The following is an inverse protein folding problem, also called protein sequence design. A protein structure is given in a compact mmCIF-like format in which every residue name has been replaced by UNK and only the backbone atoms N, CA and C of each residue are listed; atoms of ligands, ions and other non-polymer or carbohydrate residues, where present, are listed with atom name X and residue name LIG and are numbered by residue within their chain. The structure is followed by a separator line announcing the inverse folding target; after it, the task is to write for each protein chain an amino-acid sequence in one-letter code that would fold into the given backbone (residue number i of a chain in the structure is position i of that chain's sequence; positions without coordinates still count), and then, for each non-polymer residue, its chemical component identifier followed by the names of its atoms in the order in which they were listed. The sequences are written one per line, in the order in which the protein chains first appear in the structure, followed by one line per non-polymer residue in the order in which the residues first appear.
data_IF_572007022565
#
_entry.id   IF_572007022565
#
_cell.length_a   1.000
_cell.length_b   1.000
_cell.length_c   1.000
_cell.angle_alpha   90.00
_cell.angle_beta   90.00
_cell.angle_gamma   90.00
#
_symmetry.space_group_name_H-M   'P 1'
#
loop_
_entity.id
_entity.type
_entity.pdbx_description
1 polymer ?
#
# COMPACT_ATOMS: atom_id res chain seq x y z
N UNK A 1 12.58 -4.19 -8.07
CA UNK A 1 12.08 -2.65 -7.99
C UNK A 1 11.92 -2.98 -6.52
N UNK A 2 11.27 -3.93 -5.44
CA UNK A 2 11.29 -4.59 -4.16
C UNK A 2 11.76 -5.98 -4.04
N UNK A 3 12.66 -6.22 -3.32
CA UNK A 3 13.49 -7.59 -3.61
C UNK A 3 13.24 -8.21 -2.11
N UNK A 4 12.69 -9.18 -1.53
CA UNK A 4 12.66 -9.87 -0.44
C UNK A 4 13.32 -11.43 -1.02
N UNK A 5 14.43 -11.78 -0.50
CA UNK A 5 15.80 -12.90 -0.71
C UNK A 5 15.54 -13.64 0.93
N UNK A 6 14.92 -14.96 1.34
CA UNK A 6 14.81 -15.46 2.05
C UNK A 6 15.23 -14.85 3.57
N UNK A 7 14.03 -13.80 3.45
CA UNK A 7 13.73 -12.79 4.71
C UNK A 7 13.17 -13.54 5.76
N UNK A 8 13.27 -13.28 7.06
CA UNK A 8 12.91 -13.64 8.45
C UNK A 8 12.48 -12.32 9.08
N UNK A 9 11.59 -12.39 10.02
CA UNK A 9 11.66 -11.44 10.88
C UNK A 9 10.58 -12.10 12.41
N UNK A 10 11.03 -11.35 13.29
CA UNK A 10 10.90 -11.40 14.50
C UNK A 10 10.63 -10.40 15.82
N UNK A 11 9.40 -10.41 16.11
CA UNK A 11 8.93 -8.80 17.25
C UNK A 11 9.93 -9.55 18.66
N UNK A 12 10.63 -11.01 19.13
CA UNK A 12 11.62 -11.49 19.93
C UNK A 12 10.30 -12.22 20.61
N UNK A 13 8.97 -12.33 20.33
CA UNK A 13 8.54 -13.80 20.66
C UNK A 13 8.53 -14.92 19.84
N UNK A 14 9.67 -15.34 19.28
CA UNK A 14 9.98 -16.20 17.77
C UNK A 14 9.44 -15.73 16.60
N UNK A 15 9.93 -16.32 15.54
CA UNK A 15 9.57 -16.18 13.92
C UNK A 15 8.25 -16.02 13.84
N UNK A 16 8.15 -14.60 13.04
CA UNK A 16 6.52 -14.71 12.61
C UNK A 16 6.74 -14.71 11.16
N UNK A 17 7.89 -14.56 10.31
CA UNK A 17 8.04 -14.35 9.11
C UNK A 17 9.02 -15.29 8.84
N UNK A 18 9.46 -16.82 7.81
CA UNK A 18 10.75 -17.56 7.72
C UNK A 18 10.64 -17.49 6.37
N UNK A 19 11.55 -17.51 5.61
CA UNK A 19 12.33 -17.50 4.27
C UNK A 19 11.50 -17.17 3.64
N UNK A 20 10.99 -16.05 3.87
CA UNK A 20 10.14 -15.15 2.63
C UNK A 20 10.70 -14.51 2.00
N UNK A 21 10.49 -15.16 0.45
CA UNK A 21 11.28 -14.17 -1.10
C UNK A 21 10.03 -13.92 -1.59
N UNK A 22 10.32 -12.55 -2.18
CA UNK A 22 9.09 -11.89 -3.17
C UNK A 22 9.64 -10.94 -3.74
N UNK A 23 9.56 -11.02 -4.96
CA UNK A 23 9.47 -10.26 -6.10
C UNK A 23 8.48 -9.27 -6.53
N UNK A 24 8.63 -7.91 -6.28
CA UNK A 24 7.60 -6.75 -7.00
C UNK A 24 8.26 -6.11 -8.11
N UNK A 25 8.35 -6.87 -9.18
CA UNK A 25 8.96 -6.08 -10.54
C UNK A 25 7.71 -4.93 -11.16
N UNK A 26 8.71 -4.08 -12.13
CA UNK A 26 7.57 -3.08 -12.13
C UNK A 26 6.55 -2.63 -12.98
N UNK A 27 5.61 -2.55 -12.43
CA UNK A 27 4.38 -2.38 -13.41
C UNK A 27 3.66 -4.02 -13.10
N UNK A 28 4.24 -4.76 -11.96
CA UNK A 28 3.11 -6.53 -11.38
C UNK A 28 2.03 -5.82 -11.01
N UNK A 29 1.25 -6.81 -10.67
CA UNK A 29 0.08 -6.46 -9.73
C UNK A 29 -0.17 -7.80 -8.90
N UNK A 30 0.39 -7.89 -7.59
CA UNK A 30 -0.31 -8.62 -6.62
C UNK A 30 -1.17 -8.76 -5.51
N UNK A 31 -2.18 -9.33 -5.02
CA UNK A 31 -2.43 -9.79 -3.98
C UNK A 31 -1.92 -10.85 -2.90
N UNK A 32 -1.55 -9.89 -1.46
CA UNK A 32 -1.07 -10.89 -0.29
C UNK A 32 -2.61 -11.62 0.74
N UNK A 33 -2.92 -12.86 0.75
CA UNK A 33 -3.64 -13.19 1.50
C UNK A 33 -2.59 -13.90 2.71
N UNK A 34 -4.04 -14.39 3.15
CA UNK A 34 -3.34 -15.11 5.18
C UNK A 34 -3.86 -15.24 5.84
N UNK A 35 -4.30 -15.78 6.74
CA UNK A 35 -5.22 -15.61 7.89
C UNK A 35 -4.83 -14.21 8.95
N UNK A 36 -5.66 -13.61 9.63
CA UNK A 36 -5.40 -12.67 10.66
C UNK A 36 -4.15 -12.94 11.36
N UNK A 37 -2.73 -12.32 11.72
CA UNK A 37 -1.91 -12.52 12.13
C UNK A 37 -0.97 -13.23 11.52
N UNK A 38 -0.89 -13.56 10.32
CA UNK A 38 -0.11 -14.39 9.30
C UNK A 38 0.77 -13.90 9.20
N UNK A 39 1.05 -12.05 9.93
CA UNK A 39 2.00 -11.60 9.20
C UNK A 39 1.79 -10.36 7.86
N UNK A 40 1.01 -10.61 7.53
CA UNK A 40 0.73 -9.73 5.61
C UNK A 40 1.36 -8.41 6.31
N UNK A 41 0.94 -7.70 7.40
CA UNK A 41 1.34 -5.99 7.92
C UNK A 41 2.94 -5.85 7.83
N UNK A 42 3.29 -7.31 8.74
CA UNK A 42 4.59 -6.66 8.86
C UNK A 42 5.27 -7.08 7.35
N UNK A 43 5.12 -8.02 6.23
CA UNK A 43 5.81 -8.38 5.27
C UNK A 43 5.75 -7.16 4.72
N UNK A 44 4.52 -6.07 4.56
CA UNK A 44 4.45 -4.60 3.90
C UNK A 44 4.91 -4.00 4.05
N UNK A 45 5.77 -4.14 5.97
CA UNK A 45 6.37 -2.93 6.73
C UNK A 45 8.04 -3.39 5.74
N UNK A 46 8.11 -4.56 5.65
CA UNK A 46 9.64 -4.63 5.38
C UNK A 46 9.66 -4.34 3.97
N UNK A 47 8.73 -4.33 3.14
CA UNK A 47 8.87 -3.83 1.64
C UNK A 47 9.02 -2.35 1.13
N UNK A 48 8.67 -1.47 2.47
CA UNK A 48 8.91 -0.18 2.23
C UNK A 48 10.06 0.51 3.54
N UNK A 49 10.53 -0.27 4.07
CA UNK A 49 12.15 -0.56 5.00
C UNK A 49 11.59 0.56 6.53
N UNK A 50 10.02 0.45 6.87
CA UNK A 50 10.13 0.37 8.13
C UNK A 50 10.50 -0.66 9.30
N UNK A 51 10.43 -1.66 8.63
CA UNK A 51 11.18 -2.84 9.33
C UNK A 51 12.33 -3.42 9.29
N UNK A 52 13.60 -3.62 9.70
CA UNK A 52 14.99 -3.99 9.11
C UNK A 52 14.68 -5.74 9.48
N UNK A 53 14.81 -6.82 8.20
CA UNK A 53 14.61 -8.28 8.48
C UNK A 53 15.85 -8.58 9.86
N UNK A 54 15.72 -9.40 10.19
CA UNK A 54 16.05 -10.11 11.43
C UNK A 54 17.80 -11.37 10.58
N UNK A 55 16.97 -11.57 9.59
CA UNK A 55 17.68 -12.68 8.65
C UNK A 55 17.03 -12.32 7.27
N UNK A 56 18.20 -12.96 6.27
CA UNK A 56 18.19 -12.79 5.14
C UNK A 56 17.93 -10.58 4.16
N UNK A 57 17.91 -10.68 3.04
CA UNK A 57 17.95 -9.37 2.38
C UNK A 57 17.00 -9.10 2.15
N UNK A 58 16.55 -7.54 2.09
CA UNK A 58 15.62 -6.56 1.65
C UNK A 58 15.67 -5.62 0.77
N UNK A 59 15.86 -5.41 -0.84
CA UNK A 59 16.34 -4.27 -1.53
C UNK A 59 14.75 -3.34 -1.65
N UNK A 60 15.48 -2.53 -2.05
CA UNK A 60 14.54 -1.25 -2.28
C UNK A 60 15.38 -0.28 -3.20
N UNK A 61 14.77 -0.77 -4.44
CA UNK A 61 15.02 -0.32 -5.75
C UNK A 61 16.62 -0.28 -5.99
N UNK A 62 16.82 -1.43 -5.91
CA UNK A 62 18.42 -1.84 -5.98
C UNK A 62 19.65 -1.86 -4.99
N UNK A 63 18.79 -0.95 -3.82
CA UNK A 63 19.53 -1.11 -2.63
C UNK A 63 19.41 -1.77 -1.58
N UNK A 64 20.21 -2.66 -0.91
CA UNK A 64 20.07 -3.21 0.36
C UNK A 64 19.75 -1.78 1.54
N UNK A 65 18.50 -2.29 2.16
CA UNK A 65 18.21 -1.89 3.48
C UNK A 65 19.09 -1.33 4.37
N UNK A 66 20.03 -2.59 4.67
CA UNK A 66 20.77 -2.48 5.83
C UNK A 66 22.17 -1.32 5.58
N UNK A 67 22.13 -1.08 4.17
CA UNK A 67 23.28 -0.52 3.94
C UNK A 67 22.97 1.07 3.47
N UNK A 68 21.59 1.47 3.94
CA UNK A 68 20.98 2.95 3.39
C UNK A 68 20.71 3.39 4.79
N UNK A 69 21.33 4.70 5.05
CA UNK A 69 21.31 5.64 6.06
C UNK A 69 19.67 5.87 5.89
N UNK A 70 19.12 6.85 6.95
CA UNK A 70 17.80 7.49 6.85
C UNK A 70 16.90 8.27 5.72
N UNK A 71 18.06 8.97 5.45
CA UNK A 71 17.76 10.05 4.54
C UNK A 71 17.62 8.99 2.99
N UNK A 72 18.51 8.31 2.62
CA UNK A 72 18.44 7.18 1.18
C UNK A 72 17.18 6.34 1.91
N UNK A 73 16.84 5.95 2.91
CA UNK A 73 15.21 4.86 3.43
C UNK A 73 14.26 6.36 2.82
N UNK A 74 14.34 6.64 3.37
CA UNK A 74 13.11 8.67 3.11
C UNK A 74 13.01 8.57 1.56
N UNK A 75 13.94 9.21 0.97
CA UNK A 75 14.00 8.74 -0.38
C UNK A 75 13.02 7.60 -1.07
N UNK A 76 13.67 6.54 -1.00
CA UNK A 76 12.86 5.45 -1.12
C UNK A 76 11.37 5.45 -0.87
N UNK A 77 11.24 5.73 -0.04
CA UNK A 77 9.17 5.68 1.08
C UNK A 77 8.85 6.83 -0.10
N UNK A 78 9.33 7.86 -0.31
CA UNK A 78 8.65 8.82 -1.62
C UNK A 78 8.19 8.22 -2.89
N UNK A 79 8.95 7.41 -3.27
CA UNK A 79 8.93 6.71 -4.04
C UNK A 79 7.40 5.67 -3.94
N UNK A 80 7.27 4.88 -3.07
CA UNK A 80 6.44 3.85 -2.38
C UNK A 80 4.99 4.93 -1.29
N UNK A 81 3.98 4.66 -2.15
CA UNK A 81 2.60 5.32 -1.66
C UNK A 81 1.91 3.86 -0.77
N UNK A 82 2.13 4.48 0.29
CA UNK A 82 1.13 3.31 1.49
C UNK A 82 0.08 3.61 2.09
N UNK A 83 -1.04 2.64 1.81
CA UNK A 83 -2.36 2.72 2.75
C UNK A 83 -2.38 1.84 3.74
N UNK A 84 -2.27 2.25 4.92
CA UNK A 84 -2.16 1.85 6.28
C UNK A 84 -3.76 1.26 6.81
N UNK A 85 -3.92 0.43 7.34
CA UNK A 85 -5.22 -0.23 7.99
C UNK A 85 -5.97 0.58 8.88
N UNK A 86 -4.80 1.48 9.95
CA UNK A 86 -5.11 2.64 10.91
C UNK A 86 -5.25 4.29 10.00
N UNK A 87 -5.26 4.06 9.05
CA UNK A 87 -5.80 5.11 8.68
C UNK A 87 -5.30 6.06 9.08
N UNK A 88 -4.13 6.68 9.92
CA UNK A 88 -3.70 7.73 10.96
C UNK A 88 -3.91 8.87 9.52
N UNK A 89 -4.49 10.40 10.54
CA UNK A 89 -4.42 11.43 10.13
C UNK A 89 -3.85 12.65 10.90
N UNK A 90 -3.61 13.76 10.75
CA UNK A 90 -3.75 14.80 11.37
C UNK A 90 -4.60 15.43 12.04
N UNK A 91 -5.28 14.90 13.09
CA UNK A 91 -7.21 15.45 13.31
C UNK A 91 -7.16 17.13 13.45
N UNK A 92 -6.02 17.97 13.14
CA UNK A 92 -6.40 19.27 13.08
C UNK A 92 -6.00 20.15 11.97
N UNK A 93 -5.68 18.90 11.17
CA UNK A 93 -5.49 19.36 9.47
C UNK A 93 -7.00 19.19 8.72
N UNK A 94 -7.04 20.11 7.56
CA UNK A 94 -8.60 19.68 6.91
C UNK A 94 -8.12 18.17 6.03
N UNK A 95 -9.12 17.48 5.56
CA UNK A 95 -8.74 16.61 5.03
C UNK A 95 -7.99 16.83 3.60
N UNK A 96 -8.02 17.62 3.00
CA UNK A 96 -7.40 17.85 1.84
C UNK A 96 -5.85 18.37 1.64
N UNK A 97 -5.52 18.67 2.87
CA UNK A 97 -4.21 19.54 3.94
C UNK A 97 -3.24 18.04 4.43
N UNK A 98 -4.53 17.14 4.30
CA UNK A 98 -3.72 15.77 5.28
C UNK A 98 -3.84 14.61 3.63
N UNK A 99 -4.58 14.90 2.75
CA UNK A 99 -4.15 13.85 1.42
C UNK A 99 -2.53 14.85 0.79
N UNK A 100 -2.67 16.29 0.74
CA UNK A 100 -1.45 16.81 0.54
C UNK A 100 -0.41 16.63 1.03
N UNK A 101 -0.31 16.08 1.93
CA UNK A 101 0.64 16.39 2.84
C UNK A 101 1.95 15.49 2.59
N UNK A 102 1.78 14.47 1.56
CA UNK A 102 3.37 13.94 1.16
C UNK A 102 4.02 15.13 -0.08
N UNK A 103 2.90 16.01 -0.36
CA UNK A 103 3.79 17.19 -1.41
C UNK A 103 4.23 17.95 -0.67
N UNK A 104 3.72 19.00 0.52
CA UNK A 104 4.58 19.36 1.33
C UNK A 104 5.32 18.91 1.77
N UNK A 105 5.89 18.07 2.15
CA UNK A 105 6.91 17.58 3.08
C UNK A 105 7.96 17.75 1.73
N UNK A 106 7.74 17.10 0.46
CA UNK A 106 8.73 16.75 -0.48
C UNK A 106 8.93 18.30 -1.11
N UNK A 107 8.38 19.31 -0.73
CA UNK A 107 8.49 20.61 -1.60
C UNK A 107 8.06 20.96 -2.40
N UNK A 108 6.91 19.74 -2.82
CA UNK A 108 6.53 19.87 -4.46
C UNK A 108 5.03 20.51 -4.47
N UNK A 109 4.71 21.36 -3.31
CA UNK A 109 2.97 21.83 -3.47
C UNK A 109 2.69 22.68 -4.57
N UNK A 110 3.49 23.59 -4.98
CA UNK A 110 3.20 24.57 -6.26
C UNK A 110 2.87 23.68 -7.72
N UNK A 111 1.46 23.98 -7.88
CA UNK A 111 0.96 23.61 -8.92
C UNK A 111 0.17 22.62 -8.92
N UNK A 112 0.08 21.58 -7.86
CA UNK A 112 -0.47 20.18 -7.40
C UNK A 112 -2.20 20.85 -6.99
N UNK A 113 -2.97 21.70 -6.52
CA UNK A 113 -4.36 22.02 -6.24
C UNK A 113 -4.83 21.38 -7.53
N UNK A 114 -5.20 21.00 -8.82
CA UNK A 114 -5.91 20.50 -9.87
C UNK A 114 -5.89 18.92 -9.59
N UNK A 115 -4.50 18.15 -9.92
CA UNK A 115 -4.24 16.95 -9.34
C UNK A 115 -4.87 17.00 -7.98
N UNK A 116 -4.76 17.06 -6.83
CA UNK A 116 -5.41 17.26 -5.30
C UNK A 116 -7.05 17.19 -5.85
N UNK A 117 -7.77 17.84 -6.34
CA UNK A 117 -9.09 18.04 -6.59
C UNK A 117 -9.89 17.01 -7.16
N UNK A 118 -8.94 16.80 -8.47
CA UNK A 118 -9.13 15.59 -9.26
C UNK A 118 -9.19 14.11 -8.75
N UNK A 119 -7.85 13.88 -7.87
CA UNK A 119 -7.51 12.93 -6.96
C UNK A 119 -9.01 12.67 -5.73
N UNK A 120 -9.37 13.70 -5.30
CA UNK A 120 -10.63 13.90 -4.39
C UNK A 120 -11.77 13.69 -5.16
N UNK A 121 -12.17 14.07 -6.39
CA UNK A 121 -12.86 13.43 -7.13
C UNK A 121 -12.90 12.21 -7.59
N UNK A 122 -12.39 11.61 -7.61
CA UNK A 122 -11.82 10.43 -7.82
C UNK A 122 -12.42 9.28 -7.06
N UNK A 123 -11.85 9.58 -5.53
CA UNK A 123 -11.76 8.42 -4.35
C UNK A 123 -13.40 9.30 -3.53
N UNK A 124 -14.45 10.07 -4.44
CA UNK A 124 -15.72 10.77 -4.09
C UNK A 124 -15.74 11.31 -2.58
N UNK A 125 -14.63 12.27 -2.24
CA UNK A 125 -14.29 13.34 -1.05
C UNK A 125 -14.47 14.84 -1.31
N UNK A 126 -14.80 15.14 -3.03
CA UNK A 126 -14.74 16.62 -3.14
C UNK A 126 -15.26 17.34 -1.77
N UNK A 127 -16.67 16.59 -1.31
CA UNK A 127 -17.47 17.69 -0.41
C UNK A 127 -16.95 17.48 0.55
N UNK A 128 -16.18 16.64 0.97
CA UNK A 128 -15.41 16.53 2.10
C UNK A 128 -13.90 17.10 2.45
N UNK A 129 -14.12 17.82 1.57
CA UNK A 129 -11.88 18.11 1.28
C UNK A 129 -11.73 19.31 2.38
N UNK A 130 -12.94 20.03 3.11
CA UNK A 130 -12.39 20.98 4.23
C UNK A 130 -13.07 19.99 5.61
N UNK A 131 -13.61 18.98 5.63
CA UNK A 131 -14.00 18.58 6.79
C UNK A 131 -12.60 17.85 7.86
N UNK A 132 -12.81 17.94 8.71
CA UNK A 132 -11.76 17.44 9.47
C UNK A 132 -11.75 16.24 9.99
N UNK A 133 -10.43 15.17 10.31
CA UNK A 133 -10.95 13.32 10.26
C UNK A 133 -11.51 13.07 11.35
N UNK A 134 -11.95 13.97 12.20
CA UNK A 134 -12.62 13.28 13.67
C UNK A 134 -14.50 12.83 12.58
N UNK A 135 -14.46 14.15 11.84
CA UNK A 135 -15.99 13.88 11.17
C UNK A 135 -16.11 12.99 10.16
N UNK A 136 -15.31 12.55 9.59
CA UNK A 136 -14.90 11.36 8.57
C UNK A 136 -15.60 9.97 8.62
N UNK A 137 -16.43 8.98 8.52
CA UNK A 137 -16.76 8.06 8.43
C UNK A 137 -15.22 6.83 8.02
N UNK A 138 -15.63 5.56 8.33
CA UNK A 138 -14.03 4.65 8.48
C UNK A 138 -14.19 4.54 7.07
N UNK A 139 -15.36 4.75 6.24
CA UNK A 139 -14.67 4.32 4.82
C UNK A 139 -14.30 5.72 4.45
N UNK A 140 -14.78 6.83 4.48
CA UNK A 140 -14.04 8.45 3.84
C UNK A 140 -12.99 8.52 4.25
N UNK A 141 -12.29 7.60 5.61
CA UNK A 141 -10.96 7.48 6.29
C UNK A 141 -10.26 6.63 4.90
N UNK A 142 -10.49 5.66 5.07
CA UNK A 142 -10.26 4.59 3.73
C UNK A 142 -9.45 5.35 2.48
N UNK A 143 -11.05 5.60 1.82
CA UNK A 143 -10.82 6.71 0.70
C UNK A 143 -9.51 7.84 0.81
N UNK A 144 -9.31 8.49 1.67
CA UNK A 144 -8.83 9.57 1.88
C UNK A 144 -6.75 9.28 1.96
N UNK A 145 -6.77 8.10 2.53
CA UNK A 145 -5.59 7.30 2.94
C UNK A 145 -5.01 6.65 1.59
N UNK A 146 -6.08 5.90 0.31
CA UNK A 146 -5.82 5.65 -0.91
C UNK A 146 -4.99 7.44 -1.49
N UNK A 147 -6.14 8.00 -1.72
CA UNK A 147 -5.85 9.66 -1.93
C UNK A 147 -4.39 9.99 -1.58
N UNK A 148 -4.26 9.89 -0.30
CA UNK A 148 -3.05 10.65 0.38
C UNK A 148 -1.69 9.74 0.21
N UNK A 149 -2.01 8.54 -0.43
CA UNK A 149 -1.27 7.10 -0.59
C UNK A 149 -0.56 7.60 -2.22
N UNK A 150 -1.29 7.89 -3.05
CA UNK A 150 -0.63 8.36 -4.14
C UNK A 150 -0.80 9.22 -4.98
N UNK A 151 -0.94 10.26 -4.07
CA UNK A 151 -0.98 12.01 -4.61
C UNK A 151 0.60 12.32 -5.38
N UNK A 152 1.63 11.61 -4.64
CA UNK A 152 2.98 11.81 -5.55
C UNK A 152 3.16 10.94 -6.80
N UNK A 153 2.16 10.48 -6.91
CA UNK A 153 2.47 9.27 -8.42
C UNK A 153 3.40 8.29 -7.93
N UNK A 154 3.69 7.34 -7.32
CA UNK A 154 4.60 6.94 -6.59
C UNK A 154 4.90 5.91 -7.82
N UNK A 155 6.09 5.03 -7.45
CA UNK A 155 6.22 3.64 -8.37
C UNK A 155 5.24 2.24 -7.98
N UNK A 156 5.54 2.55 -6.48
CA UNK A 156 4.89 1.40 -6.15
C UNK A 156 3.79 1.74 -5.19
N UNK A 157 3.05 1.21 -4.89
CA UNK A 157 1.56 1.72 -3.97
C UNK A 157 1.33 0.10 -3.15
N UNK A 158 1.53 0.03 -1.93
CA UNK A 158 1.42 -1.09 -0.65
C UNK A 158 0.24 -0.41 -0.26
N UNK A 159 -1.15 -1.44 -0.26
CA UNK A 159 -2.18 -1.15 0.09
C UNK A 159 -2.61 -2.40 1.04
N UNK A 160 -2.74 -2.08 2.57
CA UNK A 160 -3.07 -3.27 3.92
C UNK A 160 -4.86 -3.18 3.97
N UNK A 161 -5.47 -3.73 3.46
CA UNK A 161 -7.26 -4.02 4.10
C UNK A 161 -8.18 -3.05 3.43
N UNK A 162 -7.32 -2.46 1.73
CA UNK A 162 -8.22 -1.03 1.44
C UNK A 162 -9.54 -0.87 1.27
N UNK A 163 -10.04 -1.85 1.41
CA UNK A 163 -11.33 -1.71 0.92
C UNK A 163 -12.47 -2.30 1.88
N UNK A 164 -11.51 -2.74 3.83
CA UNK A 164 -11.87 -3.09 4.48
C UNK A 164 -13.31 -2.78 5.46
N UNK A 165 -13.65 -1.69 5.12
CA UNK A 165 -14.59 -0.69 5.70
C UNK A 165 -15.69 0.40 4.94
N UNK A 166 -15.35 -0.25 3.28
CA UNK A 166 -15.99 0.47 2.75
C UNK A 166 -16.93 -0.46 1.85
N UNK A 167 -18.27 -0.27 1.24
CA UNK A 167 -19.48 -1.67 0.22
C UNK A 167 -18.55 -2.08 -0.81
N UNK A 168 -19.21 -2.51 -1.34
CA UNK A 168 -18.92 -3.21 -2.43
C UNK A 168 -18.59 -2.28 -3.52
N UNK A 169 -19.77 -1.03 -4.00
CA UNK A 169 -19.80 -0.27 -4.83
C UNK A 169 -18.36 0.45 -5.07
N UNK A 170 -18.18 0.76 -3.39
CA UNK A 170 -17.18 1.84 -3.08
C UNK A 170 -15.72 0.82 -3.59
N UNK A 171 -15.98 -0.22 -3.00
CA UNK A 171 -14.66 -1.32 -3.44
C UNK A 171 -14.35 -1.80 -4.57
N UNK A 172 -15.15 -1.75 -5.50
CA UNK A 172 -14.97 -1.64 -6.73
C UNK A 172 -14.26 -0.45 -7.59
N UNK A 173 -15.03 0.67 -7.22
CA UNK A 173 -14.70 2.12 -7.63
C UNK A 173 -12.62 2.78 -7.08
N UNK A 174 -12.77 1.73 -5.92
CA UNK A 174 -10.82 1.83 -5.17
C UNK A 174 -9.97 1.03 -6.14
N UNK A 175 -10.51 -0.17 -6.28
CA UNK A 175 -10.37 -1.07 -7.18
C UNK A 175 -9.88 -0.73 -8.94
N UNK A 176 -10.33 -0.21 -9.29
CA UNK A 176 -10.44 0.69 -10.80
C UNK A 176 -9.29 1.79 -10.58
N UNK A 177 -9.84 2.59 -9.58
CA UNK A 177 -8.40 3.39 -9.20
C UNK A 177 -6.85 2.74 -9.23
N UNK A 178 -7.02 1.55 -8.76
CA UNK A 178 -5.69 0.60 -8.77
C UNK A 178 -5.31 -0.06 -9.58
N UNK A 179 -6.51 -0.34 -10.74
CA UNK A 179 -6.09 -0.80 -11.99
C UNK A 179 -5.68 -0.17 -12.80
N UNK A 180 -6.14 1.13 -12.96
CA UNK A 180 -5.57 2.50 -13.92
C UNK A 180 -3.82 2.69 -13.54
N UNK A 181 -3.65 2.81 -12.59
CA UNK A 181 -2.45 3.12 -11.89
C UNK A 181 -1.34 2.02 -12.27
N UNK A 182 -1.90 0.62 -11.89
CA UNK A 182 -1.30 -0.11 -12.86
C UNK A 182 -1.28 -0.37 -14.03
N UNK A 183 -2.10 -0.08 -14.95
CA UNK A 183 -2.14 -0.06 -16.48
C UNK A 183 -1.30 1.30 -16.95
N UNK A 184 -0.72 2.40 -16.28
CA UNK A 184 -0.06 3.25 -16.01
C UNK A 184 1.24 2.99 -16.10
N UNK A 185 1.51 1.37 -15.57
CA UNK A 185 3.29 1.00 -15.34
C UNK A 185 3.45 1.35 -13.79
N UNK A 186 2.13 1.45 -12.83
CA UNK A 186 2.63 1.34 -11.27
C UNK A 186 3.02 0.16 -10.90
N UNK A 187 3.66 -0.36 -9.91
CA UNK A 187 3.58 -1.58 -8.85
C UNK A 187 2.55 -1.73 -7.98
N UNK A 188 1.49 -2.69 -7.77
CA UNK A 188 0.30 -3.11 -6.95
C UNK A 188 0.73 -3.83 -5.90
N UNK A 189 1.01 -4.04 -4.84
CA UNK A 189 0.62 -5.24 -4.03
C UNK A 189 -0.78 -4.97 -2.62
N UNK A 190 -1.65 -5.90 -2.57
CA UNK A 190 -2.54 -5.28 -1.98
C UNK A 190 -2.95 -6.49 -0.92
N UNK A 191 -2.62 -6.37 0.31
CA UNK A 191 -3.05 -7.59 1.05
C UNK A 191 -4.42 -7.45 1.75
N UNK A 192 -5.00 -8.39 1.38
CA UNK A 192 -6.55 -8.35 1.52
C UNK A 192 -6.99 -9.93 2.10
N UNK A 193 -8.00 -10.05 2.72
CA UNK A 193 -8.80 -11.57 2.85
C UNK A 193 -9.98 -11.59 1.75
N UNK A 194 -10.60 -10.43 0.63
CA UNK A 194 -11.76 -10.43 0.00
C UNK A 194 -11.27 -11.10 -1.48
N UNK A 195 -12.06 -12.39 -1.21
CA UNK A 195 -11.71 -13.28 -2.79
C UNK A 195 -12.80 -12.38 -3.51
N UNK A 196 -13.61 -11.93 -3.30
CA UNK A 196 -14.26 -11.14 -4.38
C UNK A 196 -13.69 -9.79 -5.20
N UNK A 197 -13.12 -9.22 -4.48
CA UNK A 197 -11.94 -8.37 -4.69
C UNK A 197 -10.70 -8.67 -5.79
N UNK A 198 -10.42 -9.76 -5.51
CA UNK A 198 -9.21 -10.75 -6.10
C UNK A 198 -10.24 -11.09 -7.46
N UNK A 199 -10.89 -11.70 -7.78
CA UNK A 199 -11.56 -12.07 -8.82
C UNK A 199 -12.36 -11.12 -9.81
N UNK A 200 -12.57 -10.16 -9.26
CA UNK A 200 -12.84 -8.93 -9.77
C UNK A 200 -11.53 -8.29 -10.45
N UNK A 201 -10.36 -8.28 -9.72
CA UNK A 201 -9.32 -7.64 -10.47
C UNK A 201 -8.72 -8.63 -11.24
N UNK A 202 -8.41 -10.19 -11.02
CA UNK A 202 -8.15 -11.04 -12.14
C UNK A 202 -8.71 -10.84 -13.67
N UNK A 203 -10.11 -10.09 -13.40
CA UNK A 203 -11.19 -10.23 -14.66
C UNK A 203 -10.49 -8.77 -15.43
N UNK A 204 -9.61 -8.15 -14.65
CA UNK A 204 -9.12 -6.64 -15.36
C UNK A 204 -7.45 -6.61 -15.82
N UNK A 205 -6.86 -7.28 -14.77
CA UNK A 205 -5.73 -7.37 -14.98
C UNK A 205 -4.75 -8.43 -14.51
N UNK A 206 -3.62 -8.84 -15.19
CA UNK A 206 -2.46 -10.33 -14.57
C UNK A 206 -2.02 -9.96 -13.29
N UNK A 207 -3.34 -10.33 -11.90
CA UNK A 207 -2.81 -10.13 -10.92
C UNK A 207 -2.29 -11.38 -10.25
N UNK A 208 -0.83 -11.30 -9.74
CA UNK A 208 -0.65 -12.46 -8.89
C UNK A 208 -1.04 -12.80 -7.65
N UNK A 209 -1.65 -13.84 -6.79
CA UNK A 209 -1.97 -14.12 -5.69
C UNK A 209 -1.08 -14.67 -4.67
N UNK A 210 -0.46 -14.28 -3.51
CA UNK A 210 0.26 -14.87 -2.48
C UNK A 210 -0.06 -15.79 -1.41
N UNK A 211 -0.02 -16.11 -0.65
CA UNK A 211 -0.47 -16.59 0.49
C UNK A 211 0.68 -16.75 1.65
N UNK A 212 0.62 -16.10 2.89
CA UNK A 212 1.23 -16.79 4.04
C UNK A 212 0.58 -17.81 4.19
N UNK A 213 0.99 -18.64 4.98
CA UNK A 213 0.83 -19.84 5.10
C UNK A 213 1.77 -20.76 5.95
N UNK A 214 1.85 -21.23 6.99
CA UNK A 214 3.14 -21.58 7.95
C UNK A 214 4.38 -20.54 8.00
N UNK A 215 4.21 -19.25 8.41
CA UNK A 215 5.13 -18.24 8.22
C UNK A 215 5.70 -17.91 7.29
N UNK A 216 5.86 -19.25 6.03
CA UNK A 216 5.92 -18.77 4.76
C UNK A 216 5.30 -18.49 3.65
N UNK A 217 5.81 -17.60 2.44
CA UNK A 217 5.36 -17.06 1.66
C UNK A 217 5.01 -18.23 0.34
N UNK A 218 3.55 -18.08 -0.26
CA UNK A 218 3.83 -19.30 -0.93
C UNK A 218 2.93 -18.48 -2.12
N UNK A 219 3.19 -19.07 -3.55
CA UNK A 219 1.77 -18.53 -4.81
C UNK A 219 0.90 -19.46 -4.27
N UNK A 220 -0.29 -18.78 -4.02
CA UNK A 220 -1.69 -19.24 -4.19
C UNK A 220 -2.26 -20.52 -5.39
N UNK A 221 -2.57 -21.28 -5.12
CA UNK A 221 -3.33 -22.37 -6.18
C UNK A 221 -4.25 -21.81 -7.19
N UNK A 222 -4.51 -21.93 -8.35
CA UNK A 222 -5.46 -21.49 -9.07
C UNK A 222 -6.71 -21.20 -8.88
N UNK A 223 -7.10 -21.94 -7.67
CA UNK A 223 -8.39 -21.88 -7.49
C UNK A 223 -8.84 -20.81 -6.30
N UNK A 224 -8.16 -19.67 -6.93
CA UNK A 224 -7.90 -18.35 -5.91
C UNK A 224 -8.51 -17.52 -6.93
#
# INVERSE_FOLDING_TARGET
MIELDNVAYSYGGGELLTAMSLQLAPGSFHFLTGPSGAGKTTLMKLCYGALIATSGQVRLFDRDVRQMDRDQIAMCRRRIGVVHQDCQFLDHLPLSENVALPLAVSGQEAGQGENLRELLSWVGLTERADALPPELSGGERQRAALARAVIMSPEVVLADEPTGNVDWEMSQRLLRLLVELNRMGKTILIATHDLALIRAAKAQVQARVLRISNRQLQAAGVDL
#
